data_IF_771039196298
#
_entry.id   IF_771039196298
#
_cell.length_a   1.000
_cell.length_b   1.000
_cell.length_c   1.000
_cell.angle_alpha   90.00
_cell.angle_beta   90.00
_cell.angle_gamma   90.00
#
_symmetry.space_group_name_H-M   'P 1'
#
loop_
_entity.id
_entity.type
_entity.pdbx_description
1 polymer ?
#
# COMPACT_ATOMS: atom_id res chain seq x y z
N UNK A 1 5.41 -22.72 22.31
CA UNK A 1 3.86 -21.80 22.26
C UNK A 1 2.99 -22.72 20.84
N UNK A 2 2.37 -22.83 20.43
CA UNK A 2 1.53 -23.54 19.30
C UNK A 2 1.57 -22.38 18.52
N UNK A 3 1.96 -21.93 17.27
CA UNK A 3 1.42 -20.58 16.38
C UNK A 3 0.64 -20.56 15.65
N UNK A 4 -0.59 -20.35 16.08
CA UNK A 4 -2.09 -20.84 15.85
C UNK A 4 -2.83 -19.99 14.37
N UNK A 5 -1.92 -18.82 14.47
CA UNK A 5 -2.67 -18.03 13.46
C UNK A 5 -1.53 -17.31 13.10
N UNK A 6 -1.55 -17.07 11.40
CA UNK A 6 -0.57 -15.99 10.77
C UNK A 6 -1.14 -14.67 10.22
N UNK A 7 -0.73 -13.24 10.50
CA UNK A 7 -1.13 -11.94 9.95
C UNK A 7 0.27 -11.72 9.56
N UNK A 8 -0.35 -11.42 8.36
CA UNK A 8 0.63 -10.93 7.28
C UNK A 8 0.31 -9.50 6.60
N UNK A 9 1.27 -8.80 6.33
CA UNK A 9 1.20 -7.20 5.67
C UNK A 9 1.10 -7.51 4.15
N UNK A 10 0.91 -6.60 2.85
CA UNK A 10 1.20 -7.08 1.59
C UNK A 10 1.74 -6.27 0.99
N UNK A 11 2.42 -5.22 1.46
CA UNK A 11 3.52 -4.20 1.01
C UNK A 11 5.11 -5.06 0.92
N UNK A 12 5.71 -5.11 0.34
CA UNK A 12 6.94 -5.67 0.24
C UNK A 12 6.92 -6.83 1.32
N UNK A 13 5.73 -7.30 1.15
CA UNK A 13 5.96 -8.76 1.85
C UNK A 13 5.36 -9.83 0.47
N UNK A 14 4.42 -9.48 -0.09
CA UNK A 14 3.92 -10.32 -1.08
C UNK A 14 4.04 -9.56 -2.40
N UNK A 15 4.09 -8.18 -2.14
CA UNK A 15 3.84 -7.08 -3.50
C UNK A 15 5.42 -6.42 -3.47
N UNK A 16 5.86 -6.30 -4.64
CA UNK A 16 7.22 -5.15 -5.04
C UNK A 16 6.28 -4.37 -5.27
N UNK A 17 6.27 -2.98 -3.76
CA UNK A 17 5.48 -2.05 -3.71
C UNK A 17 6.62 -1.09 -3.84
N UNK A 18 7.39 -0.09 -4.79
CA UNK A 18 7.96 1.03 -4.42
C UNK A 18 7.53 2.33 -5.32
N UNK A 19 7.10 3.43 -4.72
CA UNK A 19 7.41 4.76 -5.85
C UNK A 19 8.59 5.03 -7.12
N UNK A 20 9.27 3.90 -6.51
CA UNK A 20 10.85 4.58 -7.23
C UNK A 20 10.31 3.98 -8.92
N UNK A 21 9.47 2.62 -8.80
CA UNK A 21 8.99 2.14 -10.06
C UNK A 21 8.47 3.20 -11.44
N UNK A 22 7.85 4.05 -10.76
CA UNK A 22 7.42 4.84 -11.33
C UNK A 22 7.84 6.36 -11.15
N UNK A 23 8.38 7.33 -10.16
CA UNK A 23 9.10 8.30 -10.15
C UNK A 23 10.38 8.63 -10.62
N UNK A 24 10.83 8.01 -10.41
CA UNK A 24 12.69 7.55 -10.83
C UNK A 24 12.49 8.03 -12.17
N UNK A 25 11.50 7.81 -12.95
CA UNK A 25 11.80 8.29 -14.28
C UNK A 25 11.19 10.07 -14.45
N UNK A 26 10.25 9.87 -13.89
CA UNK A 26 9.41 11.28 -13.70
C UNK A 26 10.25 12.58 -12.90
N UNK A 27 10.83 12.10 -11.56
CA UNK A 27 12.09 12.58 -11.15
C UNK A 27 13.01 12.20 -10.69
N UNK A 28 14.61 12.78 -11.83
CA UNK A 28 15.91 11.82 -11.83
C UNK A 28 16.84 11.93 -11.40
N UNK A 29 16.27 13.56 -10.51
CA UNK A 29 17.42 13.75 -9.61
C UNK A 29 17.22 13.10 -8.25
N UNK A 30 17.66 12.60 -7.67
CA UNK A 30 18.26 12.16 -6.34
C UNK A 30 17.16 12.59 -5.31
N UNK A 31 17.43 14.03 -5.13
CA UNK A 31 17.26 14.87 -4.13
C UNK A 31 16.10 15.35 -3.76
N UNK A 32 15.34 15.92 -5.23
CA UNK A 32 14.41 15.84 -5.55
C UNK A 32 13.25 14.75 -5.18
N UNK A 33 13.75 13.77 -5.58
CA UNK A 33 13.04 12.65 -5.69
C UNK A 33 12.94 12.03 -4.11
N UNK A 34 13.87 12.40 -3.58
CA UNK A 34 14.12 12.01 -2.28
C UNK A 34 13.20 12.44 -1.38
N UNK A 35 13.09 13.78 -1.78
CA UNK A 35 12.42 15.63 -1.00
C UNK A 35 10.67 14.91 -1.67
N UNK A 36 10.35 14.46 -2.60
CA UNK A 36 9.01 14.59 -2.74
C UNK A 36 8.43 13.56 -2.38
N UNK A 37 9.19 12.34 -2.32
CA UNK A 37 8.61 11.02 -1.47
C UNK A 37 8.41 11.06 -0.07
N UNK A 38 9.60 11.41 0.90
CA UNK A 38 9.76 11.44 1.92
C UNK A 38 8.90 12.97 2.89
N UNK A 39 9.06 14.16 2.11
CA UNK A 39 8.33 15.18 2.90
C UNK A 39 7.17 15.25 2.35
N UNK A 40 6.61 14.84 0.60
CA UNK A 40 5.25 15.16 0.30
C UNK A 40 4.40 14.17 0.11
N UNK A 41 5.24 12.75 -0.49
CA UNK A 41 3.92 12.13 -1.32
C UNK A 41 3.81 11.09 -0.26
N UNK A 42 4.22 10.50 0.84
CA UNK A 42 4.10 9.71 2.04
C UNK A 42 3.44 10.53 3.09
N UNK A 43 3.72 11.80 3.62
CA UNK A 43 2.91 12.51 4.38
C UNK A 43 1.90 12.90 4.22
N UNK A 44 1.70 13.10 2.99
CA UNK A 44 0.32 14.24 3.10
C UNK A 44 -0.27 13.28 1.85
N UNK A 45 -0.22 12.35 0.93
CA UNK A 45 -0.94 11.69 0.29
C UNK A 45 -0.72 9.99 0.48
N UNK A 46 0.03 9.16 0.44
CA UNK A 46 0.12 7.86 1.22
C UNK A 46 -0.55 7.36 2.58
N UNK A 47 0.17 7.72 3.56
CA UNK A 47 -0.20 7.80 5.16
C UNK A 47 -1.63 8.29 5.10
N UNK A 48 -2.05 9.25 4.34
CA UNK A 48 -3.30 10.08 4.82
C UNK A 48 -4.39 9.09 4.35
N UNK A 49 -4.42 8.47 3.05
CA UNK A 49 -5.15 7.83 2.49
C UNK A 49 -5.24 6.54 2.99
N UNK A 50 -4.37 5.73 3.21
CA UNK A 50 -4.48 4.69 4.49
C UNK A 50 -4.80 4.88 5.45
N UNK A 51 -5.05 6.14 6.01
CA UNK A 51 -6.06 6.28 7.25
C UNK A 51 -7.34 6.78 6.98
N UNK A 52 -7.49 6.01 5.70
CA UNK A 52 -9.28 6.67 5.26
C UNK A 52 -9.87 7.89 4.46
N UNK A 53 -8.26 8.91 4.20
CA UNK A 53 -8.68 10.55 3.57
C UNK A 53 -9.56 9.95 2.27
N UNK A 54 -9.98 10.46 1.78
CA UNK A 54 -9.74 10.16 0.16
C UNK A 54 -9.08 10.74 -0.58
N UNK A 55 -8.72 10.11 -1.77
CA UNK A 55 -7.37 10.63 -2.69
C UNK A 55 -7.58 11.82 -3.30
N UNK A 56 -9.04 12.55 -3.50
CA UNK A 56 -9.06 13.46 -4.35
C UNK A 56 -8.89 15.16 -3.03
N UNK A 57 -9.10 14.43 -1.63
CA UNK A 57 -9.41 15.31 -0.44
C UNK A 57 -7.61 15.92 -0.23
N UNK A 58 -6.73 14.21 -0.34
CA UNK A 58 -5.64 14.28 0.05
C UNK A 58 -4.69 15.13 -1.29
N UNK A 59 -4.75 14.91 -2.46
CA UNK A 59 -4.16 15.36 -3.79
C UNK A 59 -4.49 17.06 -3.27
N UNK A 60 -6.06 17.43 -3.48
CA UNK A 60 -6.07 18.86 -3.44
C UNK A 60 -5.27 19.89 -2.45
N UNK A 61 -5.78 19.37 -0.76
CA UNK A 61 -4.74 19.87 -0.10
C UNK A 61 -3.21 19.61 -0.61
N UNK A 62 -2.38 18.70 -0.77
CA UNK A 62 -1.17 18.61 -0.81
C UNK A 62 -1.12 20.03 -2.24
N UNK A 63 -1.64 19.75 -3.15
CA UNK A 63 -1.30 20.82 -4.88
C UNK A 63 -1.55 22.14 -3.70
N UNK A 64 -2.31 22.25 -2.90
CA UNK A 64 -2.33 23.97 -2.38
C UNK A 64 -1.31 24.34 -1.61
N UNK A 65 -0.51 23.01 -0.84
CA UNK A 65 0.79 23.51 0.26
C UNK A 65 1.75 22.89 -0.34
N UNK A 66 1.87 22.21 -1.63
CA UNK A 66 3.09 22.34 -2.42
C UNK A 66 2.80 22.50 -4.28
N UNK A 67 2.75 24.07 -4.21
CA UNK A 67 2.26 24.02 -5.77
C UNK A 67 3.51 24.25 -6.30
N UNK A 68 4.60 23.98 -6.14
CA UNK A 68 6.05 23.68 -6.62
C UNK A 68 5.96 22.07 -7.12
N UNK A 69 5.35 21.28 -6.78
CA UNK A 69 4.81 19.65 -7.14
C UNK A 69 3.78 19.47 -7.65
N UNK A 70 2.59 20.69 -7.82
CA UNK A 70 1.82 19.96 -8.08
C UNK A 70 1.33 18.85 -9.51
N UNK A 71 2.27 18.97 -10.54
CA UNK A 71 2.24 18.13 -11.35
C UNK A 71 2.55 16.58 -10.87
N UNK A 72 3.61 16.71 -9.87
CA UNK A 72 4.52 15.16 -9.17
C UNK A 72 2.83 14.77 -8.19
N UNK A 73 2.05 15.42 -7.99
CA UNK A 73 0.98 15.18 -6.97
C UNK A 73 0.06 14.53 -7.77
N UNK A 74 -0.24 15.47 -8.54
CA UNK A 74 -1.70 14.39 -9.68
C UNK A 74 -1.29 13.68 -10.06
N UNK A 75 0.18 13.42 -10.55
CA UNK A 75 0.39 12.06 -11.12
C UNK A 75 0.00 11.08 -10.21
N UNK A 76 0.35 11.36 -8.28
CA UNK A 76 0.57 9.73 -7.73
C UNK A 76 -0.63 9.12 -8.13
N UNK A 77 -1.32 9.06 -7.49
CA UNK A 77 -2.56 8.31 -7.89
C UNK A 77 -2.97 7.44 -9.28
N UNK A 78 -3.07 8.48 -9.67
CA UNK A 78 -3.13 7.55 -11.53
C UNK A 78 -2.07 6.89 -11.71
N UNK A 79 -0.90 6.41 -11.16
CA UNK A 79 0.44 5.79 -11.12
C UNK A 79 0.64 5.04 -10.26
N UNK A 80 -0.46 4.81 -8.95
CA UNK A 80 -0.11 3.95 -8.12
C UNK A 80 -0.23 2.69 -8.15
N UNK A 81 -0.78 1.94 -9.10
CA UNK A 81 -0.90 0.43 -9.57
C UNK A 81 0.20 0.56 -10.14
N UNK A 82 0.88 1.02 -11.60
CA UNK A 82 1.94 0.82 -11.69
C UNK A 82 3.31 0.82 -10.42
N UNK A 83 3.00 1.11 -9.59
CA UNK A 83 4.27 1.24 -7.90
C UNK A 83 4.00 -0.28 -7.65
N UNK A 84 3.00 -0.93 -8.08
CA UNK A 84 3.41 -2.00 -7.45
C UNK A 84 3.84 -2.84 -9.03
N UNK A 85 5.46 -2.85 -8.88
CA UNK A 85 6.14 -4.38 -9.84
C UNK A 85 5.61 -5.66 -9.70
N UNK A 86 4.46 -6.34 -9.61
CA UNK A 86 4.14 -7.87 -9.46
C UNK A 86 4.63 -8.21 -7.93
N UNK A 87 4.17 -9.40 -7.87
CA UNK A 87 3.82 -10.27 -6.75
C UNK A 87 5.71 -11.03 -6.42
N UNK A 88 6.17 -11.33 -5.18
CA UNK A 88 6.56 -13.01 -4.37
C UNK A 88 6.03 -14.02 -4.64
N UNK A 89 6.29 -14.84 -6.12
CA UNK A 89 5.89 -16.07 -6.13
C UNK A 89 6.42 -16.85 -4.53
N UNK A 90 7.55 -16.75 -3.96
CA UNK A 90 8.28 -17.14 -2.81
C UNK A 90 7.14 -16.89 -1.89
N UNK A 91 6.86 -15.66 -1.13
CA UNK A 91 5.58 -15.66 -0.40
C UNK A 91 4.59 -16.35 -0.51
N UNK A 92 3.97 -15.98 -1.91
CA UNK A 92 2.17 -16.61 -2.37
C UNK A 92 2.73 -17.99 -1.74
N UNK A 93 3.84 -18.68 -2.35
CA UNK A 93 4.04 -20.72 -1.93
C UNK A 93 4.22 -20.76 -0.87
N UNK A 94 5.05 -20.17 0.53
CA UNK A 94 5.12 -20.40 1.94
C UNK A 94 3.19 -20.13 2.68
N UNK A 95 2.86 -18.90 2.02
CA UNK A 95 1.38 -18.88 2.36
C UNK A 95 0.63 -19.81 2.22
N UNK A 96 0.40 -20.68 0.80
CA UNK A 96 -0.31 -21.48 0.21
C UNK A 96 0.19 -22.95 1.52
N UNK A 97 1.56 -23.10 1.58
CA UNK A 97 1.83 -24.14 2.37
C UNK A 97 1.44 -23.85 4.02
N UNK A 98 1.24 -22.48 4.40
CA UNK A 98 0.51 -22.53 6.05
C UNK A 98 -0.47 -22.65 5.55
N UNK A 99 -1.47 -22.04 4.71
CA UNK A 99 -2.87 -22.41 4.46
C UNK A 99 -2.87 -24.22 4.54
N UNK A 100 -1.91 -24.97 3.80
CA UNK A 100 -2.30 -26.70 2.98
C UNK A 100 -2.32 -27.32 4.98
N UNK A 101 -1.42 -26.26 5.72
CA UNK A 101 -1.29 -27.04 6.75
C UNK A 101 -2.79 -27.07 8.26
N UNK A 102 -3.44 -26.25 7.51
CA UNK A 102 -4.78 -25.93 7.99
C UNK A 102 -4.51 -25.02 9.21
N UNK A 103 -3.41 -24.12 8.89
CA UNK A 103 -3.39 -22.39 9.82
C UNK A 103 -4.12 -21.53 8.88
N UNK A 104 -5.05 -20.99 10.28
CA UNK A 104 -5.66 -19.66 9.58
C UNK A 104 -4.71 -18.23 9.06
N UNK A 105 -4.53 -17.87 7.99
CA UNK A 105 -4.33 -16.76 7.42
C UNK A 105 -4.60 -15.45 7.28
N UNK A 106 -4.57 -14.07 7.72
CA UNK A 106 -5.12 -13.11 7.55
C UNK A 106 -4.38 -12.21 7.41
N UNK A 107 -4.84 -10.94 6.42
CA UNK A 107 -3.98 -9.79 6.51
C UNK A 107 -4.31 -8.58 7.09
N UNK A 108 -3.45 -7.88 7.05
CA UNK A 108 -3.03 -6.38 8.23
C UNK A 108 -2.41 -5.61 7.19
N UNK A 109 -2.87 -4.69 6.19
CA UNK A 109 -2.21 -3.73 5.54
C UNK A 109 -2.83 -2.13 5.60
N UNK A 110 -1.05 -1.74 5.49
CA UNK A 110 -1.81 -0.15 5.16
C UNK A 110 -2.10 -0.22 4.14
N UNK A 111 -3.11 0.74 3.91
CA UNK A 111 -3.64 0.31 2.10
C UNK A 111 -4.53 1.87 2.21
N UNK A 112 -4.97 2.24 1.43
CA UNK A 112 -6.16 2.99 0.82
C UNK A 112 -7.06 1.99 0.03
N UNK A 113 -7.99 2.15 0.49
CA UNK A 113 -9.23 1.76 0.22
C UNK A 113 -9.40 2.18 -1.41
N UNK A 114 -9.64 3.16 -1.87
CA UNK A 114 -9.15 3.40 -3.63
C UNK A 114 -8.40 2.82 -4.34
N UNK A 115 -7.43 2.84 -3.61
CA UNK A 115 -6.12 2.08 -4.80
C UNK A 115 -5.78 0.25 -4.16
N UNK A 116 -6.67 -0.17 -3.16
CA UNK A 116 -7.03 -1.76 -3.48
C UNK A 116 -7.74 -2.16 -3.92
N UNK A 117 -9.18 -1.33 -4.47
CA UNK A 117 -10.03 -1.82 -5.63
C UNK A 117 -9.52 -2.53 -6.77
N UNK A 118 -10.46 -3.71 -7.04
CA UNK A 118 -9.79 -4.17 -8.32
C UNK A 118 -8.42 -5.13 -8.09
N UNK A 119 -7.64 -4.91 -6.80
CA UNK A 119 -6.28 -6.20 -6.61
C UNK A 119 -7.01 -7.71 -6.33
N UNK A 120 -7.97 -7.69 -6.19
CA UNK A 120 -8.38 -9.09 -5.79
C UNK A 120 -8.65 -10.03 -7.04
N UNK A 121 -8.98 -8.94 -7.57
CA UNK A 121 -9.30 -9.67 -9.40
C UNK A 121 -8.10 -10.04 -9.98
N UNK A 122 -6.83 -8.48 -9.56
CA UNK A 122 -5.69 -8.95 -10.55
C UNK A 122 -4.81 -10.26 -9.46
N UNK A 123 -5.47 -10.16 -8.39
CA UNK A 123 -4.50 -10.69 -7.73
C UNK A 123 -4.97 -11.77 -7.51
N UNK A 124 -5.55 -12.63 -7.58
CA UNK A 124 -6.95 -13.93 -7.02
C UNK A 124 -6.16 -14.73 -5.39
N UNK A 125 -5.27 -14.74 -5.55
CA UNK A 125 -4.55 -15.21 -3.90
C UNK A 125 -4.79 -14.58 -3.02
N UNK A 126 -5.02 -13.44 -2.99
CA UNK A 126 -5.91 -12.57 -2.38
C UNK A 126 -7.25 -12.74 -1.74
N UNK A 127 -8.08 -13.59 -2.12
CA UNK A 127 -9.12 -14.36 -1.96
C UNK A 127 -9.22 -15.54 -0.99
N UNK A 128 -7.52 -15.85 -1.06
CA UNK A 128 -7.71 -17.24 0.01
C UNK A 128 -7.74 -16.69 1.17
N UNK A 129 -7.04 -15.43 1.65
CA UNK A 129 -7.10 -15.81 3.17
C UNK A 129 -8.24 -15.82 3.87
N UNK A 130 -8.06 -15.57 5.56
CA UNK A 130 -9.27 -16.00 6.02
C UNK A 130 -9.95 -14.81 6.65
N UNK A 131 -9.36 -14.10 6.80
CA UNK A 131 -10.34 -12.12 6.69
C UNK A 131 -8.68 -10.86 6.55
N UNK A 132 -9.24 -10.16 5.97
CA UNK A 132 -8.40 -8.99 5.45
C UNK A 132 -8.93 -7.58 6.49
N UNK A 133 -7.65 -6.67 6.84
CA UNK A 133 -8.53 -5.55 7.02
C UNK A 133 -7.09 -4.58 6.54
N UNK A 134 -7.56 -3.45 6.21
CA UNK A 134 -7.37 -2.85 4.88
C UNK A 134 -7.26 -1.40 5.55
N UNK A 135 -6.24 -0.81 5.83
CA UNK A 135 -6.29 0.52 6.93
C UNK A 135 -7.05 1.70 6.32
N UNK A 136 -7.26 1.72 5.22
CA UNK A 136 -7.94 2.75 4.66
C UNK A 136 -10.07 2.65 4.45
N UNK A 137 -9.78 1.45 5.06
CA UNK A 137 -11.60 0.75 5.67
C UNK A 137 -11.92 1.32 6.61
N UNK A 138 -10.81 0.96 7.17
CA UNK A 138 -11.02 1.17 8.99
C UNK A 138 -10.66 2.44 9.78
N UNK A 139 -10.01 3.46 8.95
CA UNK A 139 -9.49 4.60 9.78
C UNK A 139 -8.66 4.60 10.66
N UNK A 140 -7.69 3.33 10.67
CA UNK A 140 -6.77 3.19 11.73
C UNK A 140 -5.30 2.36 10.84
N UNK A 141 -4.52 3.04 11.51
CA UNK A 141 -3.38 2.62 10.13
C UNK A 141 -2.04 2.01 11.30
N UNK A 142 -1.33 0.93 11.18
CA UNK A 142 -0.13 0.59 11.56
C UNK A 142 0.59 1.71 11.97
N UNK A 143 1.53 1.73 13.01
CA UNK A 143 1.58 0.73 13.96
C UNK A 143 0.77 1.15 15.41
N UNK A 144 -0.78 1.84 15.03
CA UNK A 144 -1.06 2.13 16.02
C UNK A 144 -2.33 0.70 16.95
N UNK A 145 -2.06 0.54 18.26
CA UNK A 145 -2.18 -0.96 18.87
C UNK A 145 -4.26 -1.23 18.07
N UNK A 146 -5.37 -0.35 17.92
CA UNK A 146 -6.13 -0.07 17.98
C UNK A 146 -6.63 -1.10 16.59
N UNK A 147 -5.77 -1.29 15.70
CA UNK A 147 -6.27 -1.88 14.40
C UNK A 147 -5.25 -3.46 14.67
N UNK A 148 -4.96 -3.93 15.66
CA UNK A 148 -4.45 -5.14 15.76
C UNK A 148 -5.63 -6.18 16.67
#
# INVERSE_FOLDING_TARGET
>A
MKVNKFLFDLGNVFFDWSPHHVFKKIIPDDNKFNYFINEIAFPHLDTRCDAGVKIDIAVSEAVQKFPDYEKEIKLYYPNHRNMVNGSYQDSIDIFKKIKSLGHPCYVLSNWSDETYEGMEDQYPFLKEFDGKIISGREFLVKPDPKIY
#
